data_IF_242812972525
#
_entry.id   IF_242812972525
#
_cell.length_a   1.000
_cell.length_b   1.000
_cell.length_c   1.000
_cell.angle_alpha   90.00
_cell.angle_beta   90.00
_cell.angle_gamma   90.00
#
_symmetry.space_group_name_H-M   'P 1'
#
loop_
_entity.id
_entity.type
_entity.pdbx_description
1 polymer ?
#
# COMPACT_ATOMS: atom_id res chain seq x y z
N UNK A 1 -0.54 -32.51 -9.83
CA UNK A 1 -1.08 -30.95 -9.97
C UNK A 1 -2.38 -30.47 -9.29
N UNK A 2 -2.74 -29.93 -8.37
CA UNK A 2 -4.23 -29.20 -8.06
C UNK A 2 -4.13 -28.07 -8.63
N UNK A 3 -4.81 -27.94 -9.65
CA UNK A 3 -5.44 -27.13 -10.17
C UNK A 3 -5.70 -26.07 -9.78
N UNK A 4 -5.19 -24.83 -9.11
CA UNK A 4 -5.96 -23.59 -8.54
C UNK A 4 -7.06 -23.23 -8.93
N UNK A 5 -7.77 -23.86 -8.01
CA UNK A 5 -9.18 -23.53 -8.19
C UNK A 5 -9.93 -22.37 -8.44
N UNK A 6 -8.87 -20.74 -8.21
CA UNK A 6 -9.52 -19.63 -7.75
C UNK A 6 -9.06 -18.75 -9.25
N UNK A 7 -8.59 -19.62 -10.29
CA UNK A 7 -8.64 -18.87 -11.65
C UNK A 7 -7.35 -18.56 -12.06
N UNK A 8 -6.08 -18.04 -10.57
CA UNK A 8 -5.03 -17.55 -10.91
C UNK A 8 -4.00 -18.38 -12.19
N UNK A 9 -4.36 -19.83 -12.41
CA UNK A 9 -3.40 -20.58 -13.50
C UNK A 9 -4.42 -19.97 -14.69
N UNK A 10 -5.23 -19.70 -15.24
CA UNK A 10 -6.15 -19.06 -15.99
C UNK A 10 -6.06 -18.07 -16.59
N UNK A 11 -5.54 -17.03 -15.88
CA UNK A 11 -5.46 -15.49 -16.29
C UNK A 11 -3.57 -15.40 -15.47
N UNK A 12 -2.69 -15.99 -15.33
CA UNK A 12 -1.82 -15.55 -15.64
C UNK A 12 -0.80 -16.29 -16.92
N UNK A 13 -1.63 -17.59 -17.04
CA UNK A 13 -0.97 -18.35 -18.10
C UNK A 13 -1.38 -18.33 -19.24
N UNK A 14 -1.15 -19.19 -20.14
CA UNK A 14 -1.40 -18.77 -21.94
C UNK A 14 -2.98 -19.25 -22.27
N UNK A 15 -3.99 -18.97 -21.59
CA UNK A 15 -4.89 -19.39 -21.40
C UNK A 15 -5.77 -17.54 -21.55
N UNK A 16 -4.46 -16.87 -20.52
CA UNK A 16 -5.29 -15.69 -20.87
C UNK A 16 -5.42 -15.05 -22.25
N UNK A 17 -4.57 -15.39 -23.09
CA UNK A 17 -4.77 -14.90 -24.62
C UNK A 17 -6.00 -14.99 -25.19
N UNK A 18 -6.80 -16.68 -25.02
CA UNK A 18 -7.81 -16.83 -25.63
C UNK A 18 -8.85 -16.02 -24.72
N UNK A 19 -9.02 -15.71 -23.53
CA UNK A 19 -9.99 -14.54 -22.99
C UNK A 19 -9.86 -13.78 -23.30
N UNK A 20 -8.64 -12.74 -23.49
CA UNK A 20 -8.79 -11.42 -24.56
C UNK A 20 -9.27 -10.86 -25.58
N UNK A 21 -8.42 -12.14 -26.43
CA UNK A 21 -8.87 -12.66 -27.93
C UNK A 21 -10.61 -12.48 -27.80
N UNK A 22 -11.32 -13.13 -27.01
CA UNK A 22 -12.57 -13.46 -27.14
C UNK A 22 -13.39 -12.52 -26.64
N UNK A 23 -13.05 -11.59 -25.49
CA UNK A 23 -13.57 -10.25 -25.45
C UNK A 23 -13.29 -9.02 -26.24
N UNK A 24 -12.01 -9.54 -26.69
CA UNK A 24 -12.25 -7.69 -27.72
C UNK A 24 -12.81 -8.34 -29.21
N UNK A 25 -12.69 -9.49 -29.62
CA UNK A 25 -14.04 -10.13 -30.83
C UNK A 25 -15.10 -9.49 -30.53
N UNK A 26 -15.43 -9.78 -29.38
CA UNK A 26 -17.31 -9.91 -29.10
C UNK A 26 -17.34 -8.34 -28.65
N UNK A 27 -16.35 -7.22 -28.97
CA UNK A 27 -16.67 -5.65 -29.08
C UNK A 27 -16.46 -5.34 -30.33
N UNK A 28 -15.93 -5.79 -31.80
CA UNK A 28 -15.61 -5.43 -32.99
C UNK A 28 -14.04 -4.73 -32.90
N UNK A 29 -13.65 -5.14 -31.82
CA UNK A 29 -11.39 -5.15 -31.69
C UNK A 29 -10.82 -6.56 -32.22
N UNK A 30 -9.85 -6.18 -33.25
CA UNK A 30 -9.07 -7.19 -32.93
C UNK A 30 -7.46 -7.20 -32.05
N UNK A 31 -7.45 -7.98 -31.20
CA UNK A 31 -5.93 -8.20 -30.78
C UNK A 31 -4.95 -8.67 -30.99
N UNK A 32 -3.66 -7.75 -30.93
CA UNK A 32 -2.94 -8.02 -31.48
C UNK A 32 -1.48 -8.66 -30.51
N UNK A 33 -1.52 -8.06 -29.24
CA UNK A 33 -0.66 -8.47 -28.17
C UNK A 33 -1.31 -8.05 -26.91
N UNK A 34 -0.61 -9.13 -26.12
CA UNK A 34 -0.71 -8.46 -24.59
C UNK A 34 0.12 -9.32 -23.90
N UNK A 35 -0.06 -8.19 -22.74
CA UNK A 35 1.26 -8.49 -21.48
C UNK A 35 0.27 -8.57 -20.00
N UNK A 36 0.91 -9.08 -19.17
CA UNK A 36 0.21 -9.44 -17.61
C UNK A 36 0.83 -8.12 -17.00
N UNK A 37 0.14 -7.46 -16.50
CA UNK A 37 0.74 -5.88 -15.88
C UNK A 37 0.61 -5.97 -14.85
N UNK A 38 -1.01 -6.26 -13.89
CA UNK A 38 -0.69 -6.41 -12.68
C UNK A 38 -1.18 -7.88 -12.19
N UNK A 39 -1.76 -9.01 -11.11
CA UNK A 39 -2.43 -9.59 -10.51
C UNK A 39 -2.68 -9.37 -8.87
N UNK A 40 -4.03 -9.44 -8.60
CA UNK A 40 -4.38 -9.30 -7.17
C UNK A 40 -5.40 -11.16 -7.17
N UNK A 41 -4.32 -11.76 -6.54
CA UNK A 41 -4.78 -13.39 -5.97
C UNK A 41 -5.07 -13.04 -4.48
N UNK A 42 -6.13 -14.01 -4.44
CA UNK A 42 -6.84 -14.26 -3.16
C UNK A 42 -6.64 -15.69 -3.26
N UNK A 43 -5.82 -16.48 -3.01
CA UNK A 43 -5.97 -17.76 -2.64
C UNK A 43 -7.21 -18.70 -2.48
N UNK A 44 -8.34 -19.72 -3.05
CA UNK A 44 -8.95 -19.96 -2.93
C UNK A 44 -10.43 -19.70 -3.02
N UNK A 45 -10.11 -18.22 -3.45
CA UNK A 45 -11.36 -17.01 -3.62
C UNK A 45 -11.58 -16.42 -4.68
N UNK A 46 -10.84 -16.02 -5.48
CA UNK A 46 -10.61 -15.36 -6.69
C UNK A 46 -8.89 -14.54 -6.81
N UNK A 47 -8.86 -14.58 -8.23
CA UNK A 47 -7.74 -13.77 -9.17
C UNK A 47 -8.64 -12.77 -9.63
N UNK A 48 -7.91 -11.30 -10.05
CA UNK A 48 -7.96 -10.12 -10.72
C UNK A 48 -6.40 -9.79 -11.31
N UNK A 49 -6.85 -9.93 -12.69
CA UNK A 49 -5.59 -9.59 -13.64
C UNK A 49 -6.17 -8.26 -14.22
N UNK A 50 -4.87 -7.36 -14.74
CA UNK A 50 -5.13 -5.90 -15.27
C UNK A 50 -3.84 -6.89 -16.70
N UNK A 51 -4.28 -6.42 -17.90
CA UNK A 51 -3.23 -6.86 -19.11
C UNK A 51 -2.97 -4.90 -20.15
N UNK A 52 -1.78 -5.11 -20.32
CA UNK A 52 -1.45 -4.13 -21.55
C UNK A 52 -2.05 -4.95 -22.62
N UNK A 53 -2.72 -4.20 -23.35
CA UNK A 53 -2.92 -4.85 -24.76
C UNK A 53 -2.70 -3.83 -26.19
N UNK A 54 -2.43 -4.27 -27.15
CA UNK A 54 -2.64 -3.74 -28.30
C UNK A 54 -3.67 -3.89 -29.50
N UNK A 55 -4.71 -3.21 -29.10
CA UNK A 55 -5.93 -3.52 -30.08
C UNK A 55 -5.98 -2.49 -31.00
N UNK A 56 -6.47 -3.26 -32.71
CA UNK A 56 -7.53 -2.31 -33.18
C UNK A 56 -8.70 -2.46 -33.03
N UNK A 57 -9.38 -1.33 -33.50
CA UNK A 57 -11.05 -1.16 -33.22
C UNK A 57 -11.58 -1.31 -34.63
N UNK A 58 -11.68 -2.29 -35.90
CA UNK A 58 -11.83 -1.83 -37.29
C UNK A 58 -13.68 -1.61 -37.30
N UNK A 59 -14.73 -1.70 -36.37
CA UNK A 59 -15.89 -1.74 -36.45
C UNK A 59 -16.58 0.12 -35.81
N UNK A 60 -15.60 0.48 -34.84
CA UNK A 60 -15.46 1.31 -34.46
C UNK A 60 -14.49 2.96 -35.13
N UNK A 61 -13.46 2.51 -35.32
CA UNK A 61 -12.50 3.70 -36.09
C UNK A 61 -12.07 2.98 -37.36
N UNK A 62 -12.43 2.33 -37.65
CA UNK A 62 -12.79 2.15 -39.72
C UNK A 62 -11.46 0.85 -39.69
N UNK A 63 -11.52 -0.28 -40.75
CA UNK A 63 -10.86 -0.97 -40.92
C UNK A 63 -9.17 -1.17 -41.42
N UNK A 64 -9.04 -0.22 -41.34
CA UNK A 64 -7.32 0.42 -41.47
C UNK A 64 -6.68 1.13 -40.13
N UNK A 65 -7.47 1.26 -39.06
CA UNK A 65 -7.34 1.98 -38.09
C UNK A 65 -5.94 1.05 -37.06
N UNK A 66 -5.07 2.16 -36.69
CA UNK A 66 -3.62 1.55 -36.10
C UNK A 66 -4.57 0.62 -34.91
N UNK A 67 -3.43 -0.24 -34.29
CA UNK A 67 -4.16 -0.39 -33.24
C UNK A 67 -2.97 0.30 -31.79
N UNK A 68 -3.68 0.20 -30.68
CA UNK A 68 -3.91 1.12 -29.77
C UNK A 68 -3.54 1.02 -28.53
N UNK A 69 -2.28 1.01 -27.52
CA UNK A 69 -3.09 0.79 -26.19
C UNK A 69 -4.54 0.91 -25.37
N UNK A 70 -4.69 -0.04 -24.99
CA UNK A 70 -6.07 -0.70 -23.98
C UNK A 70 -5.59 -1.21 -22.69
N UNK A 71 -6.34 -1.45 -22.10
CA UNK A 71 -5.97 -2.03 -20.43
C UNK A 71 -7.65 -2.58 -20.58
N UNK A 72 -7.46 -3.60 -20.08
CA UNK A 72 -7.91 -5.13 -19.83
C UNK A 72 -8.30 -5.49 -18.16
N UNK A 73 -9.59 -5.11 -17.46
CA UNK A 73 -9.44 -5.83 -15.97
C UNK A 73 -9.76 -7.20 -16.40
N UNK A 74 -9.25 -8.18 -15.79
CA UNK A 74 -10.48 -9.68 -15.58
C UNK A 74 -10.33 -9.87 -14.07
N UNK A 75 -11.48 -10.81 -13.72
CA UNK A 75 -11.64 -10.89 -12.61
C UNK A 75 -12.61 -12.95 -13.22
N UNK A 76 -11.47 -13.79 -12.66
CA UNK A 76 -12.27 -15.09 -11.73
C UNK A 76 -12.82 -15.19 -10.40
N UNK A 77 -13.62 -16.23 -10.31
CA UNK A 77 -14.30 -16.53 -9.14
C UNK A 77 -15.03 -17.85 -9.18
N UNK A 78 -14.58 -18.58 -7.88
CA UNK A 78 -15.19 -20.06 -7.66
C UNK A 78 -16.43 -20.22 -7.40
N UNK A 79 -17.92 -20.53 -7.44
CA UNK A 79 -18.43 -20.77 -6.67
C UNK A 79 -19.12 -19.64 -5.41
N UNK A 80 -18.64 -18.37 -5.54
CA UNK A 80 -19.65 -16.96 -5.40
C UNK A 80 -20.14 -16.49 -6.65
N UNK A 81 -21.40 -15.76 -6.62
CA UNK A 81 -21.90 -15.32 -7.13
C UNK A 81 -20.76 -14.00 -7.18
N UNK A 82 -20.60 -12.85 -8.45
CA UNK A 82 -19.97 -11.44 -7.85
C UNK A 82 -21.35 -10.82 -7.26
N UNK A 83 -20.62 -10.01 -6.59
CA UNK A 83 -21.52 -9.08 -5.34
C UNK A 83 -21.44 -7.33 -6.36
N UNK A 84 -22.67 -6.62 -5.78
CA UNK A 84 -22.36 -5.02 -5.89
C UNK A 84 -21.80 -5.23 -7.24
N UNK A 85 -21.84 -5.40 -8.71
CA UNK A 85 -22.15 -5.11 -10.11
C UNK A 85 -23.00 -3.82 -10.38
N UNK A 86 -22.47 -2.63 -10.79
CA UNK A 86 -23.17 -2.03 -11.02
C UNK A 86 -23.30 -1.86 -12.51
N UNK A 87 -22.29 -2.14 -13.40
CA UNK A 87 -22.53 -1.97 -14.91
C UNK A 87 -22.27 -3.19 -15.21
N UNK A 88 -23.07 -4.49 -15.01
CA UNK A 88 -22.79 -5.24 -15.47
C UNK A 88 -22.43 -6.37 -16.87
N UNK A 89 -23.34 -5.21 -17.98
CA UNK A 89 -23.51 -5.53 -19.59
C UNK A 89 -22.72 -5.29 -20.04
N UNK A 90 -21.27 -3.86 -19.49
CA UNK A 90 -20.58 -3.64 -20.09
C UNK A 90 -19.38 -4.34 -20.29
N UNK A 91 -19.64 -6.29 -20.06
CA UNK A 91 -18.58 -6.51 -19.63
C UNK A 91 -18.96 -8.20 -20.41
N UNK A 92 -17.47 -8.92 -20.72
CA UNK A 92 -18.19 -10.56 -21.75
C UNK A 92 -18.00 -10.97 -19.75
N UNK A 93 -18.92 -11.83 -19.96
CA UNK A 93 -18.58 -13.22 -19.04
C UNK A 93 -18.59 -14.72 -19.42
N UNK A 94 -17.40 -15.23 -19.32
CA UNK A 94 -17.40 -16.64 -19.88
C UNK A 94 -17.08 -17.62 -18.24
N UNK A 95 -17.89 -18.82 -18.66
CA UNK A 95 -18.24 -19.63 -17.48
C UNK A 95 -17.55 -20.81 -18.26
N UNK A 96 -17.11 -22.11 -17.40
CA UNK A 96 -17.28 -23.53 -17.60
C UNK A 96 -17.59 -24.33 -16.11
N UNK A 97 -18.83 -23.99 -15.99
CA UNK A 97 -19.85 -24.42 -14.85
C UNK A 97 -18.99 -24.54 -13.63
N UNK A 98 -17.55 -24.39 -13.17
CA UNK A 98 -16.25 -24.16 -12.06
C UNK A 98 -16.30 -22.90 -11.62
N UNK A 99 -15.48 -22.18 -12.79
CA UNK A 99 -15.39 -20.69 -12.42
C UNK A 99 -16.02 -20.03 -13.75
N UNK A 100 -15.94 -18.71 -12.75
CA UNK A 100 -16.54 -17.50 -13.43
C UNK A 100 -15.96 -16.41 -13.83
N UNK A 101 -15.15 -16.64 -15.27
CA UNK A 101 -14.13 -15.00 -15.29
C UNK A 101 -15.18 -13.73 -16.04
N UNK A 102 -15.10 -12.76 -15.46
CA UNK A 102 -15.30 -11.68 -15.97
C UNK A 102 -14.38 -10.59 -16.70
N UNK A 103 -14.47 -10.11 -18.04
CA UNK A 103 -13.81 -9.54 -18.64
C UNK A 103 -14.32 -7.83 -18.97
N UNK A 104 -13.27 -6.85 -18.93
CA UNK A 104 -13.90 -5.43 -18.60
C UNK A 104 -12.65 -4.84 -19.47
N UNK A 105 -12.73 -3.46 -20.34
CA UNK A 105 -12.28 -2.50 -20.90
C UNK A 105 -12.00 -1.99 -20.23
N UNK A 106 -10.65 -1.14 -19.35
CA UNK A 106 -10.99 0.18 -18.75
C UNK A 106 -11.13 1.22 -19.53
N UNK A 107 -12.05 2.81 -19.03
CA UNK A 107 -12.41 2.50 -17.48
C UNK A 107 -13.89 2.19 -17.28
N UNK A 108 -14.30 1.10 -18.00
CA UNK A 108 -15.60 0.81 -17.63
C UNK A 108 -15.93 -0.89 -17.10
N UNK A 109 -14.93 -0.58 -15.82
CA UNK A 109 -14.71 -1.14 -14.42
C UNK A 109 -16.08 -2.05 -13.77
N UNK A 110 -16.66 -2.92 -13.63
CA UNK A 110 -17.74 -3.58 -13.59
C UNK A 110 -18.55 -2.93 -11.59
N UNK A 111 -17.33 -2.92 -11.15
CA UNK A 111 -17.77 -2.17 -9.59
C UNK A 111 -17.09 -0.85 -9.55
N UNK A 112 -16.79 0.17 -10.00
CA UNK A 112 -16.36 1.57 -10.58
C UNK A 112 -17.49 2.45 -11.33
N UNK A 113 -18.38 2.48 -11.61
CA UNK A 113 -19.28 3.04 -12.08
C UNK A 113 -18.91 4.26 -11.97
N UNK A 114 -18.31 5.19 -11.32
CA UNK A 114 -17.76 6.44 -11.82
C UNK A 114 -16.75 6.72 -12.55
N UNK A 115 -15.79 5.82 -12.60
CA UNK A 115 -14.96 5.98 -13.00
C UNK A 115 -14.48 6.21 -14.75
N UNK A 116 -15.66 5.70 -15.66
CA UNK A 116 -15.66 6.75 -16.61
C UNK A 116 -16.14 7.85 -16.89
N UNK A 117 -16.76 8.53 -15.32
CA UNK A 117 -17.25 10.21 -15.93
C UNK A 117 -15.96 10.94 -15.17
N UNK A 118 -14.89 10.13 -14.99
CA UNK A 118 -13.54 10.72 -13.98
C UNK A 118 -12.10 10.45 -15.12
N UNK A 119 -12.37 9.77 -15.77
CA UNK A 119 -10.90 9.14 -16.70
C UNK A 119 -11.18 9.66 -17.73
N UNK A 120 -12.02 10.69 -18.56
CA UNK A 120 -11.91 11.66 -19.96
C UNK A 120 -11.97 12.67 -19.77
N UNK A 121 -10.92 13.48 -19.77
CA UNK A 121 -10.58 14.80 -20.35
C UNK A 121 -11.25 15.68 -20.43
N UNK A 122 -12.57 15.65 -21.43
CA UNK A 122 -13.57 16.24 -21.75
C UNK A 122 -14.92 15.98 -21.13
N UNK A 123 -14.95 14.89 -20.16
CA UNK A 123 -16.09 14.67 -19.18
C UNK A 123 -15.69 15.47 -17.70
N UNK A 124 -14.76 14.87 -17.34
CA UNK A 124 -14.91 15.42 -15.61
C UNK A 124 -14.78 16.84 -15.50
N UNK A 125 -14.56 17.76 -16.00
CA UNK A 125 -14.90 18.95 -15.68
C UNK A 125 -16.76 18.46 -15.49
N UNK A 126 -17.39 18.79 -16.51
CA UNK A 126 -18.80 18.39 -16.32
C UNK A 126 -19.14 17.71 -14.93
N UNK A 127 -18.84 16.78 -14.81
CA UNK A 127 -18.68 16.12 -13.64
C UNK A 127 -18.81 16.45 -12.22
N UNK A 128 -17.58 17.69 -12.11
CA UNK A 128 -16.79 17.76 -11.31
C UNK A 128 -17.62 19.07 -11.00
N UNK A 129 -18.40 19.71 -11.82
CA UNK A 129 -19.27 20.99 -11.88
C UNK A 129 -19.98 20.95 -11.05
N UNK A 130 -21.29 19.40 -11.38
CA UNK A 130 -22.38 18.84 -11.55
C UNK A 130 -22.28 19.02 -10.04
N UNK A 131 -20.78 18.05 -9.32
CA UNK A 131 -20.87 18.48 -7.93
C UNK A 131 -19.96 19.06 -6.97
N UNK A 132 -20.55 20.50 -7.39
CA UNK A 132 -20.15 21.97 -6.95
C UNK A 132 -18.38 22.50 -6.59
N UNK A 133 -17.51 21.37 -7.55
CA UNK A 133 -16.21 21.33 -7.49
C UNK A 133 -15.75 22.60 -8.83
N UNK A 134 -15.33 23.20 -8.73
CA UNK A 134 -14.60 24.22 -10.02
C UNK A 134 -13.52 24.06 -9.79
N UNK A 135 -11.99 23.71 -10.91
CA UNK A 135 -11.05 23.51 -11.30
C UNK A 135 -10.65 24.73 -11.96
N UNK A 136 -11.81 25.29 -13.03
CA UNK A 136 -11.36 26.35 -14.03
C UNK A 136 -12.72 27.04 -14.25
N UNK A 137 -12.45 28.03 -15.17
CA UNK A 137 -13.79 29.17 -15.17
C UNK A 137 -15.07 28.65 -16.44
N UNK A 138 -14.47 27.52 -16.82
CA UNK A 138 -15.25 26.77 -17.82
C UNK A 138 -15.39 25.51 -17.74
N UNK A 139 -16.41 24.41 -17.22
CA UNK A 139 -16.43 23.02 -16.91
C UNK A 139 -16.92 22.44 -18.02
N UNK A 140 -16.48 23.33 -19.64
CA UNK A 140 -16.36 22.28 -20.70
C UNK A 140 -15.21 21.98 -21.28
N UNK A 141 -14.23 22.90 -20.86
CA UNK A 141 -12.38 22.84 -21.63
C UNK A 141 -12.13 21.16 -21.01
N UNK A 142 -11.08 20.96 -21.85
CA UNK A 142 -10.62 19.64 -21.54
C UNK A 142 -9.48 19.65 -19.75
N UNK A 143 -10.00 18.76 -19.47
CA UNK A 143 -9.05 19.09 -17.98
C UNK A 143 -8.11 17.80 -17.86
N UNK A 144 -6.64 18.24 -17.43
CA UNK A 144 -5.65 17.63 -17.45
C UNK A 144 -5.77 16.58 -16.36
N UNK A 145 -5.41 15.39 -16.83
CA UNK A 145 -5.96 14.04 -15.96
C UNK A 145 -5.10 13.09 -15.53
N UNK A 146 -4.09 12.82 -14.99
CA UNK A 146 -3.42 11.62 -14.38
C UNK A 146 -3.83 10.43 -14.13
N UNK A 147 -3.45 9.38 -14.18
CA UNK A 147 -4.04 8.27 -13.13
C UNK A 147 -2.98 7.57 -12.11
N UNK A 148 -3.17 8.37 -11.02
CA UNK A 148 -2.44 8.14 -9.83
C UNK A 148 -2.25 6.37 -9.70
N UNK A 149 -3.15 5.56 -9.61
CA UNK A 149 -3.31 4.35 -9.65
C UNK A 149 -4.53 3.88 -10.41
N UNK A 150 -4.44 2.65 -10.44
CA UNK A 150 -6.08 1.73 -10.28
C UNK A 150 -5.64 0.24 -10.07
N UNK A 151 -6.78 -0.12 -9.35
CA UNK A 151 -6.60 -1.20 -9.06
C UNK A 151 -7.72 -2.20 -9.42
N UNK A 152 -7.93 -3.09 -10.42
CA UNK A 152 -8.85 -3.22 -10.83
C UNK A 152 -9.90 -4.15 -9.76
N UNK A 153 -11.58 -3.39 -9.81
CA UNK A 153 -12.43 -3.81 -9.12
C UNK A 153 -12.21 -3.47 -7.49
N UNK A 154 -11.20 -2.90 -7.18
CA UNK A 154 -11.09 -2.00 -5.85
C UNK A 154 -11.03 -0.81 -5.77
N UNK A 155 -10.30 -0.01 -6.39
CA UNK A 155 -10.33 1.29 -6.82
C UNK A 155 -9.78 2.33 -7.60
N UNK A 156 -9.59 3.05 -7.79
CA UNK A 156 -8.83 3.76 -8.87
C UNK A 156 -8.45 5.37 -8.09
N UNK A 157 -7.60 6.08 -8.35
CA UNK A 157 -6.92 7.27 -8.28
C UNK A 157 -6.36 8.44 -9.20
N UNK A 158 -7.19 9.49 -9.32
CA UNK A 158 -6.54 10.06 -10.52
C UNK A 158 -6.86 11.85 -9.89
N UNK A 159 -5.76 12.30 -10.15
CA UNK A 159 -5.40 13.91 -10.25
C UNK A 159 -5.90 14.09 -11.29
N UNK A 160 -6.85 15.43 -11.35
CA UNK A 160 -7.94 16.04 -12.36
C UNK A 160 -6.52 17.75 -11.71
N UNK A 161 -6.79 18.27 -12.84
CA UNK A 161 -5.44 19.60 -13.01
C UNK A 161 -5.83 20.09 -13.90
N UNK A 162 -5.98 21.80 -13.70
CA UNK A 162 -6.45 23.00 -14.59
C UNK A 162 -5.23 23.35 -14.36
N UNK A 163 -4.55 24.38 -15.09
CA UNK A 163 -3.76 25.50 -14.22
C UNK A 163 -3.15 25.02 -13.38
N UNK A 164 -3.02 25.96 -12.12
CA UNK A 164 -2.57 25.57 -10.78
C UNK A 164 -3.45 25.26 -9.82
N UNK A 165 -4.74 24.80 -9.87
CA UNK A 165 -5.40 24.47 -9.54
C UNK A 165 -5.36 22.43 -9.46
N UNK A 166 -5.47 21.69 -8.53
CA UNK A 166 -5.94 20.57 -8.86
C UNK A 166 -6.68 19.47 -7.37
N UNK A 167 -7.24 18.59 -7.87
CA UNK A 167 -8.07 17.73 -6.74
C UNK A 167 -7.73 16.23 -7.31
N UNK A 168 -7.93 15.44 -6.13
CA UNK A 168 -7.64 14.08 -6.32
C UNK A 168 -9.14 13.18 -6.22
N UNK A 169 -9.42 12.49 -7.29
CA UNK A 169 -10.92 11.87 -7.61
C UNK A 169 -10.52 10.50 -7.40
N UNK A 170 -11.12 9.87 -5.75
CA UNK A 170 -10.74 8.71 -5.52
C UNK A 170 -11.93 7.79 -5.73
N UNK A 171 -11.73 7.17 -6.37
CA UNK A 171 -12.79 6.28 -7.12
C UNK A 171 -13.20 4.73 -6.43
N UNK A 172 -14.14 3.95 -5.72
CA UNK A 172 -14.65 3.63 -5.61
C UNK A 172 -16.05 2.44 -5.86
N UNK A 173 -16.26 0.98 -5.41
CA UNK A 173 -17.49 0.79 -5.18
C UNK A 173 -18.31 1.64 -4.20
N UNK A 174 -19.68 1.95 -4.63
CA UNK A 174 -20.50 3.00 -4.21
C UNK A 174 -20.89 2.91 -2.41
N UNK A 175 -21.01 1.80 -1.85
CA UNK A 175 -21.58 1.54 -0.72
C UNK A 175 -19.74 1.89 0.02
N UNK A 176 -18.85 2.00 -0.79
CA UNK A 176 -17.82 2.23 0.71
C UNK A 176 -17.71 3.91 0.69
N UNK A 177 -18.14 4.27 0.20
CA UNK A 177 -17.49 6.30 0.11
C UNK A 177 -17.95 6.43 1.17
N UNK A 178 -19.07 6.24 1.68
CA UNK A 178 -19.51 6.96 2.78
C UNK A 178 -18.88 6.90 4.07
N UNK A 179 -18.47 5.26 4.12
CA UNK A 179 -17.27 5.26 5.04
C UNK A 179 -15.93 5.84 5.05
N UNK A 180 -15.27 6.50 4.14
CA UNK A 180 -14.28 7.03 3.68
C UNK A 180 -13.87 8.54 3.77
N UNK A 181 -15.86 9.19 3.70
CA UNK A 181 -15.61 10.43 3.56
C UNK A 181 -16.01 10.91 5.25
N UNK A 182 -16.76 9.81 6.20
CA UNK A 182 -16.72 9.91 7.62
C UNK A 182 -15.63 9.75 8.10
N UNK A 183 -14.46 8.93 7.90
CA UNK A 183 -12.85 9.02 8.84
C UNK A 183 -12.23 10.07 8.11
N UNK A 184 -12.48 10.53 7.56
CA UNK A 184 -11.90 11.81 6.48
C UNK A 184 -12.47 13.52 7.43
N UNK A 185 -13.49 13.52 7.65
CA UNK A 185 -14.25 14.40 8.60
C UNK A 185 -13.49 14.74 10.06
N UNK A 186 -14.15 13.01 10.38
CA UNK A 186 -13.86 12.73 11.54
C UNK A 186 -12.22 13.06 12.05
N UNK A 187 -10.77 12.98 11.46
CA UNK A 187 -9.83 12.96 11.58
C UNK A 187 -9.39 14.70 11.27
N UNK A 188 -10.14 15.49 10.26
CA UNK A 188 -9.93 16.79 10.15
C UNK A 188 -10.85 17.29 11.08
N UNK A 189 -11.37 17.41 11.63
CA UNK A 189 -11.96 17.42 13.32
C UNK A 189 -11.05 17.48 14.15
N UNK A 190 -10.24 16.24 14.17
CA UNK A 190 -9.58 16.53 15.22
C UNK A 190 -7.75 16.90 15.38
N UNK A 191 -7.89 17.94 14.32
CA UNK A 191 -6.95 18.38 13.77
C UNK A 191 -5.38 17.71 13.33
N UNK A 192 -5.79 16.67 12.78
CA UNK A 192 -4.94 15.65 11.20
C UNK A 192 -4.91 16.07 9.97
N UNK A 193 -3.99 16.48 10.07
CA UNK A 193 -3.73 17.58 8.04
C UNK A 193 -3.75 15.89 7.36
N UNK A 194 -4.73 15.59 7.09
CA UNK A 194 -5.38 14.67 5.77
C UNK A 194 -6.13 15.95 4.87
N UNK A 195 -6.63 15.12 3.50
CA UNK A 195 -6.81 15.69 2.49
C UNK A 195 -8.72 16.15 3.28
N UNK A 196 -9.23 17.27 2.27
CA UNK A 196 -10.40 17.49 2.73
C UNK A 196 -11.40 17.06 1.72
N UNK A 197 -11.85 16.68 1.90
CA UNK A 197 -12.97 16.08 1.26
C UNK A 197 -14.34 17.15 0.70
N UNK A 198 -14.03 17.49 -0.53
CA UNK A 198 -14.92 18.81 -0.98
C UNK A 198 -16.25 18.34 -1.67
N UNK A 199 -16.09 17.00 -2.38
CA UNK A 199 -17.65 16.44 -2.61
C UNK A 199 -17.34 15.22 -2.72
N UNK A 200 -18.60 14.75 -2.94
CA UNK A 200 -18.67 12.97 -2.76
C UNK A 200 -19.99 12.68 -3.20
N UNK A 201 -19.82 11.60 -4.41
CA UNK A 201 -20.98 11.23 -4.87
C UNK A 201 -20.83 9.64 -5.75
N UNK A 202 -21.63 8.52 -5.06
CA UNK A 202 -21.92 7.21 -5.26
C UNK A 202 -20.83 6.32 -5.63
N UNK A 203 -19.80 6.35 -4.83
CA UNK A 203 -18.60 5.71 -5.14
C UNK A 203 -17.19 6.74 -5.46
N UNK A 204 -17.57 8.03 -5.88
CA UNK A 204 -16.35 9.05 -6.58
C UNK A 204 -16.37 9.83 -4.69
N UNK A 205 -15.30 9.98 -4.55
CA UNK A 205 -14.90 11.11 -3.16
C UNK A 205 -13.77 12.07 -3.81
N UNK A 206 -14.10 13.72 -4.09
CA UNK A 206 -13.44 14.37 -4.70
C UNK A 206 -12.52 14.91 -3.12
N UNK A 207 -11.03 14.62 -3.08
CA UNK A 207 -10.21 15.57 -2.10
C UNK A 207 -9.38 16.31 -2.55
N UNK A 208 -9.39 17.44 -1.55
CA UNK A 208 -8.19 18.93 -1.95
C UNK A 208 -7.03 18.06 -2.07
N UNK A 209 -5.63 18.52 -2.59
CA UNK A 209 -4.50 18.23 -2.93
C UNK A 209 -3.75 19.22 -1.18
N UNK A 210 -3.21 18.13 -1.02
CA UNK A 210 -2.59 18.13 0.22
C UNK A 210 -0.39 18.82 -0.32
N UNK A 211 -0.78 20.39 0.79
CA UNK A 211 0.45 21.05 0.42
C UNK A 211 1.95 20.48 0.93
N UNK A 212 2.58 20.54 0.07
CA UNK A 212 4.18 20.25 0.31
C UNK A 212 4.55 18.63 -0.73
N UNK A 213 5.26 18.18 -0.33
CA UNK A 213 5.77 16.68 -0.86
C UNK A 213 5.82 15.84 -0.15
N UNK A 214 5.83 14.51 -0.84
CA UNK A 214 6.09 13.41 0.19
C UNK A 214 7.55 13.05 0.52
N UNK A 215 7.36 12.50 2.28
CA UNK A 215 8.67 12.40 2.92
C UNK A 215 9.88 11.53 2.17
N UNK A 216 9.03 10.17 1.44
CA UNK A 216 10.23 9.34 0.61
C UNK A 216 10.70 10.27 0.01
N UNK A 217 10.50 11.46 -0.78
CA UNK A 217 11.30 12.57 -1.65
C UNK A 217 12.49 13.51 -0.77
N UNK A 218 11.60 13.72 0.57
CA UNK A 218 12.54 14.78 1.05
C UNK A 218 13.23 14.52 2.03
N UNK A 219 13.60 12.73 2.35
CA UNK A 219 13.99 12.37 3.66
C UNK A 219 15.38 11.79 2.48
N UNK A 220 15.54 11.90 1.41
CA UNK A 220 16.59 11.33 0.61
C UNK A 220 16.94 12.98 -0.47
N UNK A 221 16.61 13.77 -0.23
CA UNK A 221 16.97 15.02 -0.34
C UNK A 221 18.00 16.05 0.67
N UNK A 222 16.78 16.40 1.75
CA UNK A 222 17.33 16.76 3.27
C UNK A 222 17.74 15.90 4.26
N UNK A 223 17.20 14.42 4.66
CA UNK A 223 18.12 14.01 5.68
C UNK A 223 16.97 13.88 6.80
N UNK A 224 17.97 14.35 7.94
CA UNK A 224 16.83 14.52 9.27
C UNK A 224 16.79 16.05 9.33
N UNK A 225 16.88 16.53 8.45
CA UNK A 225 15.95 18.22 8.43
C UNK A 225 14.69 18.07 7.55
N UNK A 226 14.26 16.78 6.77
CA UNK A 226 13.08 17.26 6.16
C UNK A 226 11.89 16.62 7.01
N UNK A 227 11.90 16.39 8.31
CA UNK A 227 11.29 16.67 9.76
C UNK A 227 11.65 16.04 10.73
N UNK A 228 11.51 16.81 11.73
CA UNK A 228 11.75 16.43 13.36
C UNK A 228 10.81 14.95 13.51
N UNK A 229 11.61 13.89 14.36
CA UNK A 229 10.91 13.24 14.49
C UNK A 229 9.95 13.68 15.35
N UNK A 230 9.78 14.36 16.22
CA UNK A 230 8.67 14.41 17.08
C UNK A 230 7.49 15.11 16.65
N UNK A 231 7.70 15.65 15.15
CA UNK A 231 6.15 16.01 14.57
C UNK A 231 5.90 15.04 13.99
N UNK A 232 6.93 13.74 13.39
CA UNK A 232 5.84 12.38 13.22
C UNK A 232 5.23 11.44 14.40
N UNK A 233 6.06 11.62 15.50
CA UNK A 233 4.86 11.24 17.08
C UNK A 233 3.94 11.94 17.23
N UNK A 234 3.71 13.22 16.98
CA UNK A 234 3.25 14.58 17.24
C UNK A 234 1.97 14.31 16.34
N UNK A 235 1.87 14.09 14.92
CA UNK A 235 1.26 13.86 14.29
C UNK A 235 0.14 12.30 14.77
N UNK A 236 0.95 11.04 14.75
CA UNK A 236 0.18 10.03 15.68
C UNK A 236 -0.20 10.17 16.35
N UNK A 237 0.00 11.27 17.40
CA UNK A 237 -0.70 11.38 18.48
C UNK A 237 -1.79 12.05 18.48
N UNK A 238 -1.75 12.31 17.33
CA UNK A 238 -3.17 13.72 16.66
C UNK A 238 -4.66 12.56 16.68
N UNK A 239 -4.42 11.17 16.59
CA UNK A 239 -4.93 10.14 15.75
C UNK A 239 -6.11 10.32 17.12
N UNK A 240 -7.52 10.79 16.80
CA UNK A 240 -8.75 10.71 17.73
C UNK A 240 -9.21 9.22 18.11
N UNK A 241 -9.50 9.06 19.38
CA UNK A 241 -9.94 8.19 19.99
C UNK A 241 -11.60 7.67 19.68
N UNK A 242 -12.14 8.85 18.85
CA UNK A 242 -12.93 8.38 18.05
C UNK A 242 -12.85 6.92 17.03
N UNK A 243 -11.69 6.65 16.93
CA UNK A 243 -11.50 5.70 15.62
C UNK A 243 -11.57 4.32 16.57
N UNK A 244 -11.50 3.88 17.62
CA UNK A 244 -11.27 2.64 18.61
C UNK A 244 -12.94 2.03 17.53
N UNK A 245 -13.61 2.69 17.48
CA UNK A 245 -14.58 2.08 17.00
C UNK A 245 -14.70 1.02 15.43
N UNK A 246 -13.42 1.21 15.16
CA UNK A 246 -13.22 0.67 13.88
C UNK A 246 -12.45 -0.49 13.62
N UNK A 247 -12.67 -1.19 12.67
CA UNK A 247 -12.11 -2.97 12.66
C UNK A 247 -10.49 -2.60 13.27
N UNK A 248 -10.02 -3.63 14.08
CA UNK A 248 -8.51 -4.25 14.40
C UNK A 248 -8.10 -5.08 12.89
N UNK A 249 -7.41 -3.85 12.52
CA UNK A 249 -6.42 -5.24 11.57
C UNK A 249 -5.30 -5.59 12.26
N UNK A 250 -4.95 -6.81 11.62
CA UNK A 250 -3.35 -7.61 12.19
C UNK A 250 -2.46 -6.82 11.73
N UNK A 251 -1.25 -6.56 12.49
CA UNK A 251 -0.45 -6.42 12.52
C UNK A 251 0.17 -6.68 11.36
N UNK A 252 1.70 -6.27 10.67
CA UNK A 252 2.33 -7.10 9.90
C UNK A 252 3.06 -8.71 10.55
N UNK A 253 3.24 -8.13 11.33
CA UNK A 253 3.97 -9.06 12.18
C UNK A 253 3.19 -10.68 12.15
N UNK A 254 1.96 -10.62 12.13
CA UNK A 254 1.06 -11.73 12.68
C UNK A 254 0.94 -12.53 11.30
N UNK A 255 1.79 -11.87 9.85
CA UNK A 255 1.74 -12.81 8.81
C UNK A 255 3.15 -12.53 8.43
N UNK A 256 4.20 -12.67 9.63
CA UNK A 256 5.36 -12.88 9.02
C UNK A 256 6.08 -14.58 8.21
N UNK A 257 5.34 -15.44 8.37
CA UNK A 257 5.54 -16.97 8.03
C UNK A 257 4.68 -17.11 6.27
N UNK A 258 3.67 -15.90 6.26
CA UNK A 258 2.94 -16.01 4.88
C UNK A 258 3.96 -15.51 4.26
N UNK A 259 4.53 -14.23 4.43
CA UNK A 259 5.54 -13.62 3.70
C UNK A 259 6.98 -14.23 3.47
N UNK A 260 7.63 -15.16 4.58
CA UNK A 260 8.58 -15.95 4.54
C UNK A 260 8.42 -16.77 3.21
N UNK A 261 7.15 -17.82 3.79
CA UNK A 261 6.58 -18.33 2.36
C UNK A 261 7.03 -18.37 1.08
N UNK A 262 6.29 -17.61 0.72
CA UNK A 262 6.59 -16.47 0.02
C UNK A 262 7.82 -16.22 -0.97
N UNK A 263 8.56 -15.45 -0.28
CA UNK A 263 9.93 -15.45 -0.87
C UNK A 263 10.68 -16.93 -0.51
N UNK A 264 10.62 -17.71 -0.07
CA UNK A 264 11.20 -18.88 0.28
C UNK A 264 10.27 -19.92 -0.66
N UNK A 265 9.52 -19.45 -1.55
CA UNK A 265 9.18 -20.09 -2.57
C UNK A 265 9.45 -19.69 -3.99
N UNK A 266 9.80 -18.57 -3.66
CA UNK A 266 10.57 -17.50 -4.81
C UNK A 266 11.56 -17.68 -5.19
N UNK A 267 12.75 -17.94 -4.17
CA UNK A 267 14.02 -17.57 -3.65
C UNK A 267 14.30 -19.01 -2.66
N UNK A 268 14.47 -19.87 -3.13
CA UNK A 268 14.35 -21.14 -2.20
C UNK A 268 15.74 -21.47 -1.29
N UNK A 269 17.45 -20.66 -1.95
CA UNK A 269 18.12 -20.77 -1.47
C UNK A 269 18.55 -19.71 0.16
N UNK A 270 17.43 -19.07 0.20
CA UNK A 270 17.02 -17.95 1.32
C UNK A 270 15.98 -18.79 2.33
N UNK A 271 15.75 -19.86 2.71
CA UNK A 271 14.45 -20.79 3.49
C UNK A 271 15.16 -20.60 4.77
N UNK A 272 16.81 -21.44 5.02
CA UNK A 272 16.80 -21.10 6.05
C UNK A 272 17.17 -19.82 7.22
N UNK A 273 17.52 -19.30 5.98
CA UNK A 273 17.48 -17.38 6.83
C UNK A 273 16.08 -17.03 7.20
N UNK A 274 14.88 -17.32 6.70
CA UNK A 274 14.10 -17.08 6.34
C UNK A 274 13.31 -17.08 7.44
N UNK A 275 13.15 -18.63 7.91
CA UNK A 275 13.07 -19.62 9.24
C UNK A 275 13.56 -18.92 10.47
N UNK A 276 14.90 -18.84 10.30
CA UNK A 276 15.48 -17.86 11.49
C UNK A 276 14.99 -16.45 11.70
N UNK A 277 14.36 -16.05 11.15
CA UNK A 277 13.89 -14.50 10.67
C UNK A 277 12.27 -14.63 11.47
N UNK A 278 11.78 -15.37 10.89
CA UNK A 278 10.73 -15.53 11.66
C UNK A 278 10.35 -16.42 13.20
N UNK A 279 11.15 -17.29 13.53
CA UNK A 279 11.41 -17.60 14.69
C UNK A 279 11.75 -16.90 15.63
N UNK A 280 12.73 -15.74 15.17
CA UNK A 280 13.43 -14.54 16.19
C UNK A 280 12.34 -13.64 16.46
N UNK A 281 11.45 -13.58 15.00
CA UNK A 281 10.26 -12.31 15.31
C UNK A 281 9.49 -12.44 16.25
N UNK A 282 8.96 -13.80 16.44
CA UNK A 282 7.96 -14.54 17.04
C UNK A 282 8.22 -14.84 18.27
N UNK A 283 9.17 -15.51 18.48
CA UNK A 283 9.63 -15.84 19.96
C UNK A 283 10.18 -14.54 20.90
N UNK A 284 11.06 -13.24 20.31
CA UNK A 284 10.94 -12.18 20.83
C UNK A 284 10.09 -11.92 20.67
N UNK A 285 8.62 -11.29 20.11
CA UNK A 285 7.65 -10.61 20.68
C UNK A 285 6.59 -11.35 21.52
N UNK A 286 6.42 -13.12 21.70
CA UNK A 286 5.68 -13.89 22.69
C UNK A 286 6.68 -13.79 23.93
N UNK A 287 7.95 -13.34 24.13
CA UNK A 287 8.68 -12.71 25.25
C UNK A 287 8.39 -11.32 25.80
N UNK A 288 8.19 -10.00 25.06
CA UNK A 288 8.02 -9.05 25.23
C UNK A 288 6.08 -9.18 25.89
N UNK A 289 5.37 -9.96 25.19
CA UNK A 289 4.02 -10.12 25.48
C UNK A 289 3.91 -10.57 27.06
N UNK A 290 4.90 -11.27 27.25
CA UNK A 290 4.70 -11.61 28.64
C UNK A 290 5.16 -10.70 29.95
N UNK A 291 5.70 -9.54 29.07
CA UNK A 291 6.59 -8.58 30.48
C UNK A 291 5.84 -7.16 30.28
N UNK A 292 4.75 -6.97 29.23
CA UNK A 292 4.06 -5.95 28.47
C UNK A 292 3.04 -6.31 27.98
N UNK A 293 1.73 -5.18 28.41
CA UNK A 293 0.13 -5.95 27.82
C UNK A 293 0.47 -5.35 26.56
N UNK A 294 0.52 -6.62 25.31
CA UNK A 294 0.29 -5.96 23.73
C UNK A 294 -0.68 -5.70 22.92
N UNK A 295 -1.85 -5.70 24.11
CA UNK A 295 -3.54 -5.68 23.26
C UNK A 295 -3.35 -4.41 22.55
N UNK A 296 -4.21 -4.16 21.85
CA UNK A 296 -4.16 -2.47 20.49
C UNK A 296 -4.60 -1.85 22.31
N UNK A 297 -4.12 -0.50 22.26
CA UNK A 297 -4.52 -0.30 23.17
C UNK A 297 -4.33 1.91 22.25
N UNK A 298 -3.62 1.76 21.25
CA UNK A 298 -3.72 3.26 20.54
C UNK A 298 -4.38 3.06 19.89
N UNK A 299 -4.79 4.43 18.54
CA UNK A 299 -5.44 4.88 17.62
C UNK A 299 -4.04 4.95 16.85
N UNK A 300 -3.99 3.87 15.39
CA UNK A 300 -3.00 3.95 14.56
C UNK A 300 -3.19 4.41 13.56
N UNK A 301 -2.11 4.55 12.74
CA UNK A 301 -2.72 5.10 10.69
C UNK A 301 -2.77 3.60 10.42
N UNK A 302 -1.73 2.32 10.75
CA UNK A 302 -1.84 0.80 10.27
C UNK A 302 -1.40 0.49 8.73
N UNK A 303 -0.72 1.94 8.43
CA UNK A 303 0.17 1.91 6.85
C UNK A 303 1.52 2.91 7.05
N UNK A 304 1.43 3.11 8.11
CA UNK A 304 2.58 4.64 8.98
C UNK A 304 3.76 4.90 7.88
N UNK A 305 4.16 4.83 6.72
CA UNK A 305 5.32 4.83 6.15
C UNK A 305 5.75 6.39 5.07
N UNK A 306 6.59 6.39 4.67
CA UNK A 306 7.36 8.02 4.23
C UNK A 306 6.18 8.18 2.54
N UNK A 307 5.93 7.72 2.08
CA UNK A 307 4.98 7.86 1.11
C UNK A 307 3.69 8.43 0.99
N UNK A 308 2.94 8.28 2.80
CA UNK A 308 1.90 8.79 3.43
C UNK A 308 2.28 9.91 3.93
N UNK A 309 3.19 10.36 3.98
CA UNK A 309 3.67 11.56 4.97
C UNK A 309 3.93 12.87 3.96
N UNK A 310 3.35 13.88 4.28
CA UNK A 310 3.69 14.98 3.47
C UNK A 310 4.40 15.76 4.26
N UNK A 311 5.02 16.18 4.21
CA UNK A 311 6.59 17.75 4.85
C UNK A 311 6.67 18.78 3.71
N UNK A 312 6.58 20.06 4.32
CA UNK A 312 7.11 20.85 3.80
C UNK A 312 7.51 21.75 4.69
N UNK A 313 9.27 23.15 4.53
CA UNK A 313 9.95 23.18 5.49
C UNK A 313 10.05 22.92 6.86
N UNK A 314 10.61 21.30 6.39
CA UNK A 314 11.07 21.10 8.01
C UNK A 314 9.89 20.36 8.70
N UNK A 315 8.39 20.51 8.13
CA UNK A 315 7.84 20.13 8.93
C UNK A 315 6.38 19.34 8.41
N UNK A 316 5.69 18.15 9.23
CA UNK A 316 4.57 16.97 8.31
C UNK A 316 3.16 18.41 8.35
N UNK A 317 2.62 18.31 7.23
CA UNK A 317 1.91 18.99 6.38
C UNK A 317 0.83 17.97 6.24
N UNK A 318 1.11 16.99 5.53
CA UNK A 318 -0.07 15.95 5.37
C UNK A 318 -0.03 14.86 5.56
N UNK A 319 -1.22 13.66 5.76
CA UNK A 319 -1.15 12.49 5.62
C UNK A 319 -2.09 11.55 4.68
N UNK A 320 -1.70 10.81 3.94
CA UNK A 320 -2.73 10.13 2.96
C UNK A 320 -2.59 8.78 3.78
N UNK A 321 -3.80 7.99 2.64
CA UNK A 321 -3.98 6.67 3.22
C UNK A 321 -4.72 5.83 4.52
N UNK A 322 -5.82 6.73 4.73
CA UNK A 322 -6.13 6.70 5.92
C UNK A 322 -7.42 5.36 6.03
N UNK A 323 -7.22 4.81 5.32
CA UNK A 323 -8.38 3.60 4.96
C UNK A 323 -7.93 2.97 6.24
N UNK A 324 -7.21 2.53 6.85
CA UNK A 324 -6.51 1.95 7.80
C UNK A 324 -6.09 2.26 8.91
N UNK A 325 -6.72 3.31 9.65
CA UNK A 325 -6.89 3.72 10.60
C UNK A 325 -7.48 2.99 11.41
N UNK A 326 -7.80 2.58 12.68
CA UNK A 326 -8.11 2.13 13.86
C UNK A 326 -7.49 1.67 15.09
N UNK A 327 -7.80 0.78 15.83
CA UNK A 327 -7.14 0.73 17.02
C UNK A 327 -6.06 -0.76 16.66
N UNK A 328 -4.76 -0.09 17.09
CA UNK A 328 -3.65 -0.93 17.39
C UNK A 328 -2.64 -0.30 18.27
N UNK A 329 -0.97 -0.56 17.98
CA UNK A 329 -0.13 -0.53 18.77
C UNK A 329 0.35 0.79 18.12
N UNK A 330 1.23 1.49 18.80
CA UNK A 330 2.50 2.71 18.65
C UNK A 330 3.64 2.16 17.84
N UNK A 331 4.04 1.32 18.05
CA UNK A 331 5.09 0.55 17.60
C UNK A 331 4.47 0.34 16.16
N UNK A 332 3.65 -0.16 15.86
CA UNK A 332 3.04 -0.59 14.69
C UNK A 332 3.76 0.69 13.48
N UNK A 333 2.94 1.27 13.79
CA UNK A 333 2.99 2.75 13.02
C UNK A 333 4.40 3.46 12.61
N UNK A 334 5.28 3.21 14.15
CA UNK A 334 6.82 3.80 14.45
C UNK A 334 7.86 2.76 13.58
N UNK A 335 7.71 1.76 13.74
CA UNK A 335 7.87 0.49 12.71
C UNK A 335 7.85 0.18 11.45
N UNK A 336 6.98 0.95 10.54
CA UNK A 336 6.41 0.43 9.52
C UNK A 336 7.14 1.87 8.71
N UNK A 337 7.13 2.93 9.52
CA UNK A 337 7.95 3.74 9.54
C UNK A 337 9.57 3.70 8.87
N UNK A 338 10.21 3.35 9.85
CA UNK A 338 11.54 2.71 9.64
C UNK A 338 11.60 1.76 8.92
N UNK A 339 10.86 0.68 8.59
CA UNK A 339 11.18 -0.52 7.88
C UNK A 339 11.37 0.07 6.70
N UNK A 340 10.37 0.72 6.39
CA UNK A 340 10.29 1.64 4.27
C UNK A 340 11.60 2.80 4.56
N UNK A 341 11.66 3.11 5.49
CA UNK A 341 12.95 4.06 5.17
C UNK A 341 14.55 3.57 4.85
N UNK A 342 14.50 1.85 6.03
CA UNK A 342 15.95 1.11 5.57
C UNK A 342 15.70 0.71 4.16
N UNK A 343 14.61 -0.27 3.70
CA UNK A 343 14.96 -0.39 2.55
C UNK A 343 14.67 0.92 1.51
N UNK A 344 14.50 2.04 1.95
CA UNK A 344 14.86 2.79 0.94
C UNK A 344 16.23 3.65 1.07
N UNK A 345 17.16 3.18 1.86
CA UNK A 345 18.03 3.31 2.24
C UNK A 345 19.39 2.28 1.45
N UNK A 346 18.85 1.08 1.29
CA UNK A 346 19.51 -0.03 0.53
C UNK A 346 19.14 0.55 -0.78
N UNK A 347 18.33 1.05 -1.73
CA UNK A 347 18.72 1.43 -3.01
C UNK A 347 19.65 2.44 -2.99
N UNK A 348 20.52 2.72 -2.40
CA UNK A 348 22.04 3.26 -2.80
C UNK A 348 23.25 1.95 -2.40
N UNK A 349 22.79 1.08 -2.38
CA UNK A 349 23.34 -0.15 -1.98
C UNK A 349 23.20 -1.21 -3.94
N UNK A 350 22.13 -0.67 -4.15
CA UNK A 350 21.55 -0.76 -5.48
C UNK A 350 21.85 -0.39 -6.67
N UNK A 351 22.65 1.03 -6.10
CA UNK A 351 22.87 2.14 -7.03
C UNK A 351 21.74 3.62 -7.70
N UNK A 352 20.28 3.13 -7.21
CA UNK A 352 19.03 3.53 -7.51
C UNK A 352 19.52 5.45 -7.07
N UNK A 353 19.90 5.45 -5.61
CA UNK A 353 20.56 6.57 -5.27
C UNK A 353 22.07 6.49 -4.98
N UNK A 354 22.41 8.08 -4.87
CA UNK A 354 24.06 8.24 -4.92
C UNK A 354 24.35 8.26 -3.30
N UNK A 355 25.56 7.87 -2.81
CA UNK A 355 26.06 7.66 -1.78
C UNK A 355 26.18 8.48 -0.14
N UNK A 356 26.08 9.95 -0.65
CA UNK A 356 25.61 11.10 0.00
C UNK A 356 23.80 11.03 0.20
N UNK A 357 22.89 10.79 -0.75
CA UNK A 357 21.23 10.37 -0.73
C UNK A 357 21.31 9.12 0.67
N UNK A 358 22.03 8.43 0.49
CA UNK A 358 22.14 7.24 1.07
C UNK A 358 22.51 7.20 2.79
N UNK A 359 23.70 8.43 2.89
CA UNK A 359 23.78 8.33 4.21
C UNK A 359 22.48 9.33 5.04
N UNK A 360 22.31 10.41 3.95
CA UNK A 360 21.48 10.64 4.68
C UNK A 360 19.82 10.52 5.56
N UNK A 361 19.61 9.32 4.35
CA UNK A 361 18.98 8.81 4.98
C UNK A 361 18.73 7.44 6.16
N UNK A 362 20.27 7.26 6.34
CA UNK A 362 20.73 6.45 7.53
C UNK A 362 20.17 7.45 8.66
N UNK A 363 21.22 8.36 8.52
CA UNK A 363 21.13 9.53 9.41
C UNK A 363 20.02 9.55 10.05
N UNK A 364 18.82 10.21 9.16
CA UNK A 364 17.76 10.19 9.66
C UNK A 364 17.24 9.24 10.03
N UNK A 365 16.96 7.67 9.62
CA UNK A 365 16.49 6.56 10.52
C UNK A 365 17.09 6.43 11.91
N UNK A 366 18.58 7.02 12.22
CA UNK A 366 19.27 6.41 13.06
C UNK A 366 18.44 7.74 14.42
N UNK A 367 18.72 8.86 14.08
CA UNK A 367 18.18 10.02 14.80
C UNK A 367 16.92 9.95 15.11
N UNK A 368 16.13 9.30 14.65
CA UNK A 368 14.33 8.97 14.44
C UNK A 368 14.17 8.30 15.24
N UNK A 369 14.58 6.50 15.05
CA UNK A 369 15.15 5.94 15.84
C UNK A 369 15.16 5.66 17.01
N UNK A 370 16.31 6.47 18.26
CA UNK A 370 16.60 7.23 18.93
C UNK A 370 14.95 8.03 19.98
N UNK A 371 14.35 8.55 19.12
CA UNK A 371 13.33 9.32 19.58
C UNK A 371 12.06 8.05 19.94
N UNK A 372 12.14 7.56 18.83
CA UNK A 372 10.78 6.45 18.66
C UNK A 372 11.05 5.73 19.95
N UNK A 373 12.53 4.75 20.28
CA UNK A 373 12.56 4.04 21.40
C UNK A 373 12.19 4.55 22.84
N UNK A 374 12.02 6.30 23.13
CA UNK A 374 11.77 6.87 24.21
C UNK A 374 9.96 6.71 24.26
N UNK A 375 9.14 6.32 23.34
CA UNK A 375 7.80 6.04 23.12
C UNK A 375 7.06 4.88 22.98
N UNK A 376 7.95 4.08 22.50
CA UNK A 376 7.38 2.32 22.31
C UNK A 376 8.85 1.68 23.15
N UNK A 377 8.55 0.60 23.36
CA UNK A 377 9.71 -0.53 24.00
C UNK A 377 10.61 -0.87 22.80
N UNK A 378 11.38 -0.90 22.79
CA UNK A 378 12.98 -0.89 21.57
C UNK A 378 12.92 -2.30 21.29
N UNK A 379 12.75 -2.84 21.64
CA UNK A 379 12.81 -4.42 21.34
C UNK A 379 11.18 -4.87 20.54
N UNK A 380 10.31 -4.18 20.80
CA UNK A 380 8.70 -4.17 20.88
C UNK A 380 9.26 -3.48 18.77
N UNK A 381 9.63 -2.12 19.05
CA UNK A 381 9.66 -1.74 17.84
C UNK A 381 11.06 -2.23 16.67
N UNK A 382 11.96 -2.92 16.91
CA UNK A 382 12.81 -3.41 16.00
C UNK A 382 12.49 -4.80 15.45
N UNK A 383 11.95 -5.88 16.57
CA UNK A 383 11.56 -6.81 16.06
C UNK A 383 10.21 -6.64 15.07
N UNK A 384 9.56 -5.56 15.24
CA UNK A 384 7.79 -4.90 14.09
C UNK A 384 8.72 -4.64 12.79
N UNK A 385 10.08 -3.82 13.24
CA UNK A 385 10.32 -3.67 12.30
C UNK A 385 11.16 -4.31 11.13
N UNK A 386 11.91 -5.14 11.72
CA UNK A 386 11.84 -6.82 11.28
C UNK A 386 10.99 -7.55 10.19
N UNK A 387 9.58 -7.40 10.88
CA UNK A 387 8.33 -8.08 10.34
C UNK A 387 7.91 -7.40 8.77
N UNK A 388 7.78 -5.71 9.02
CA UNK A 388 7.52 -5.30 8.28
C UNK A 388 8.38 -5.44 7.00
N UNK A 389 9.90 -5.37 6.84
CA UNK A 389 10.77 -5.21 6.25
C UNK A 389 10.64 -6.46 5.44
N UNK A 390 10.41 -7.69 6.20
CA UNK A 390 10.29 -9.01 5.86
C UNK A 390 9.08 -9.05 4.82
N UNK A 391 7.86 -8.70 4.79
CA UNK A 391 6.62 -8.62 4.09
C UNK A 391 7.24 -7.45 2.61
N UNK A 392 8.01 -6.52 2.61
CA UNK A 392 8.60 -5.83 2.00
C UNK A 392 9.65 -6.75 0.68
N UNK A 393 10.17 -7.36 1.18
CA UNK A 393 11.21 -8.67 0.50
C UNK A 393 9.89 -9.19 -0.42
N UNK A 394 8.82 -9.69 -0.90
CA UNK A 394 8.23 -9.95 -1.55
C UNK A 394 8.00 -8.86 -2.81
N UNK A 395 7.93 -7.81 -2.68
CA UNK A 395 8.36 -6.38 -3.71
C UNK A 395 8.74 -6.68 -4.89
N UNK A 396 10.18 -6.86 -5.09
CA UNK A 396 10.99 -6.84 -6.12
C UNK A 396 10.58 -8.06 -7.09
N UNK A 397 10.14 -9.41 -6.90
CA UNK A 397 9.31 -10.05 -7.78
C UNK A 397 7.90 -10.05 -7.89
N UNK A 398 7.61 -8.86 -7.32
CA UNK A 398 5.88 -8.95 -7.60
C UNK A 398 5.89 -7.54 -8.43
N UNK A 399 7.01 -7.01 -9.06
CA UNK A 399 7.31 -5.76 -9.75
C UNK A 399 7.99 -6.55 -10.95
N UNK A 400 8.53 -7.37 -10.53
CA UNK A 400 9.02 -7.78 -11.85
C UNK A 400 10.87 -7.19 -12.45
N UNK A 401 11.63 -6.89 -11.17
CA UNK A 401 12.87 -6.19 -11.35
C UNK A 401 13.97 -6.57 -12.08
N UNK A 402 14.41 -6.13 -12.92
CA UNK A 402 15.53 -7.09 -13.80
C UNK A 402 16.41 -8.10 -12.82
N UNK A 403 16.87 -7.63 -11.93
CA UNK A 403 17.87 -8.74 -10.65
C UNK A 403 17.42 -8.12 -9.78
N UNK A 404 15.48 -8.64 -9.36
CA UNK A 404 14.84 -9.14 -8.07
C UNK A 404 15.07 -10.18 -7.53
N UNK A 405 15.87 -11.04 -7.48
CA UNK A 405 16.69 -12.06 -6.70
C UNK A 405 17.55 -11.38 -5.34
N UNK A 406 18.06 -10.74 -5.91
CA UNK A 406 19.23 -10.26 -5.57
C UNK A 406 18.50 -9.13 -4.56
N UNK A 407 17.82 -8.38 -4.93
CA UNK A 407 17.13 -7.40 -4.06
C UNK A 407 16.00 -7.60 -3.31
N UNK A 408 15.71 -9.18 -3.39
CA UNK A 408 14.83 -9.43 -2.35
C UNK A 408 16.13 -10.16 -1.11
N UNK A 409 17.08 -10.48 -1.52
CA UNK A 409 18.30 -11.12 -0.91
C UNK A 409 18.24 -10.00 0.26
N UNK A 410 18.42 -8.95 -0.58
CA UNK A 410 19.34 -7.36 0.10
C UNK A 410 18.24 -6.93 1.22
N UNK A 411 17.15 -6.78 0.73
CA UNK A 411 16.03 -6.60 1.66
C UNK A 411 15.76 -7.59 2.75
N UNK A 412 15.45 -9.16 2.66
CA UNK A 412 16.08 -9.86 4.09
C UNK A 412 17.36 -9.65 4.77
N UNK A 413 18.54 -9.25 4.12
CA UNK A 413 19.27 -8.49 4.85
C UNK A 413 19.56 -7.31 6.00
N UNK A 414 18.08 -6.44 5.45
CA UNK A 414 17.71 -6.01 6.21
C UNK A 414 16.73 -5.97 7.61
N UNK A 415 15.95 -7.21 7.23
CA UNK A 415 15.27 -7.23 8.11
C UNK A 415 16.05 -8.25 9.38
N UNK A 416 17.37 -8.81 8.53
CA UNK A 416 18.45 -9.99 9.59
C UNK A 416 19.21 -8.36 10.77
N UNK A 417 19.08 -7.21 10.05
CA UNK A 417 19.78 -6.19 11.04
C UNK A 417 18.88 -5.59 11.62
N UNK A 418 17.26 -5.77 11.71
CA UNK A 418 16.94 -5.24 12.46
C UNK A 418 16.35 -6.33 13.59
N UNK A 419 16.67 -7.56 13.27
CA UNK A 419 16.26 -8.66 14.32
C UNK A 419 18.08 -8.33 15.14
N UNK A 420 18.99 -8.21 14.60
CA UNK A 420 20.04 -7.84 15.47
C UNK A 420 20.08 -6.63 16.35
N UNK A 421 19.50 -5.55 15.76
CA UNK A 421 19.13 -4.16 16.96
C UNK A 421 18.32 -5.22 18.12
N UNK A 422 17.37 -5.66 17.73
CA UNK A 422 15.96 -5.70 18.57
C UNK A 422 17.18 -7.14 20.06
N UNK A 423 17.99 -7.40 19.49
CA UNK A 423 18.73 -8.03 20.41
C UNK A 423 19.92 -7.41 21.04
N UNK A 424 20.30 -6.37 20.53
CA UNK A 424 21.07 -5.62 21.37
C UNK A 424 20.23 -4.95 22.29
N UNK A 425 19.40 -4.40 21.69
CA UNK A 425 18.28 -3.85 22.93
C UNK A 425 17.70 -4.35 24.06
N UNK A 426 17.24 -6.05 23.57
CA UNK A 426 17.11 -6.45 24.65
C UNK A 426 18.49 -6.91 25.82
N UNK A 427 19.74 -6.88 25.48
CA UNK A 427 21.07 -7.25 26.43
C UNK A 427 21.16 -5.61 27.04
N UNK A 428 20.86 -4.53 26.59
CA UNK A 428 21.08 -3.29 26.91
C UNK A 428 20.36 -3.16 28.31
N UNK A 429 18.53 -3.70 28.37
CA UNK A 429 17.30 -4.10 28.91
C UNK A 429 17.83 -4.92 30.13
N UNK A 430 18.46 -5.89 30.10
CA UNK A 430 18.71 -6.46 30.80
C UNK A 430 20.28 -6.48 31.61
N UNK A 431 21.22 -5.53 30.93
CA UNK A 431 22.37 -5.22 31.95
C UNK A 431 21.98 -4.07 32.42
N UNK A 432 20.61 -3.33 32.11
CA UNK A 432 20.04 -2.14 32.88
C UNK A 432 19.70 -2.63 34.26
N UNK A 433 18.83 -4.11 33.89
CA UNK A 433 17.87 -4.09 35.23
C UNK A 433 18.77 -4.94 36.47
N UNK A 434 20.00 -5.75 35.63
CA UNK A 434 20.91 -6.16 36.93
C UNK A 434 21.73 -5.29 37.77
N UNK A 435 22.02 -4.18 36.99
CA UNK A 435 22.97 -2.66 37.51
C UNK A 435 21.63 -2.10 38.33
N UNK A 436 20.36 -1.85 38.18
CA UNK A 436 19.04 -1.52 39.39
C UNK A 436 19.30 -2.21 40.25
N UNK A 437 19.37 -3.46 40.55
CA UNK A 437 19.47 -4.58 41.93
C UNK A 437 20.58 -4.19 43.13
N UNK A 438 19.69 -3.50 44.13
CA UNK A 438 20.93 -3.26 45.12
C UNK A 438 21.45 -4.50 45.49
N UNK A 439 22.94 -4.31 45.65
CA UNK A 439 23.55 -5.23 46.01
C UNK A 439 22.70 -5.38 47.61
N UNK A 440 22.57 -6.79 48.23
CA UNK A 440 21.81 -7.93 49.10
C UNK A 440 23.60 -6.96 50.45
N UNK A 441 23.15 -6.80 50.86
CA UNK A 441 23.98 -6.49 52.49
C UNK A 441 24.50 -7.67 52.66
N UNK A 442 25.88 -7.87 52.66
CA UNK A 442 26.83 -9.39 53.43
C UNK A 442 25.84 -9.79 54.63
N UNK A 443 25.57 -10.74 54.88
CA UNK A 443 25.29 -11.37 55.90
C UNK A 443 26.18 -11.01 57.01
N UNK A 444 26.20 -10.41 57.97
CA UNK A 444 27.37 -9.54 59.04
C UNK A 444 27.98 -10.81 59.87
N UNK A 445 29.06 -11.25 59.77
CA UNK A 445 29.70 -12.58 60.92
C UNK A 445 29.49 -11.57 62.00
N UNK A 446 28.84 -12.89 62.51
CA UNK A 446 28.69 -12.67 64.12
C UNK A 446 30.37 -12.52 64.74
#
# INVERSE_FOLDING_TARGET
MSHTQDGSELLTGPGAGGLLRSAVGNSGGVLHSWQLDHVDHRPGRSTKALYRTQVSWPELDGPQAPAREELFGASAHIGEREKNLYVAEQTLVMTDGDINVRVWRYPHDPWLPMLPQVCYPDIVGRTLHDLGVSLGPDPSEPIAIDVVSYRPGRRAVLRASQDAAAVYLKVMQPHRSGEIVERHQRLLSAGVPVPEVIAHHQGLVVLAELPGRPLARAVIDEGVDSCRAEDLVALLDRLPASMYGLSLRPPWTDSVEFYAGIVASAVPALGPRLDALVREIREGLAAIEQRIDMRPHDVVHGDFYEAQVFVQDGRVVGLLDIDTVGPGRRADDLACLLAHLSVLADYGNAGRIDRGMQQRVEDAIRTWHETFQERVDPVELALRSAGVVLSLATGPHRQQEAAWEAATEAIVRVAEEWVAAARYAERQRIDRAAAAQPAMPAPGRP
#
